data_IF_852591635712
#
_entry.id   IF_852591635712
#
_cell.length_a   1.000
_cell.length_b   1.000
_cell.length_c   1.000
_cell.angle_alpha   90.00
_cell.angle_beta   90.00
_cell.angle_gamma   90.00
#
_symmetry.space_group_name_H-M   'P 1'
#
loop_
_entity.id
_entity.type
_entity.pdbx_description
1 polymer ?
#
# COMPACT_ATOMS: atom_id res chain seq x y z
N UNK A 1 -31.97 -11.67 -5.64
CA UNK A 1 -31.60 -10.43 -5.67
C UNK A 1 -30.32 -10.76 -5.19
N UNK A 2 -29.00 -10.95 -6.26
CA UNK A 2 -27.74 -10.91 -5.79
C UNK A 2 -27.24 -10.25 -5.60
N UNK A 3 -26.74 -9.93 -4.36
CA UNK A 3 -26.09 -9.21 -3.93
C UNK A 3 -24.98 -8.65 -3.82
N UNK A 4 -24.10 -7.86 -4.94
CA UNK A 4 -22.90 -7.32 -5.46
C UNK A 4 -22.17 -6.98 -4.38
N UNK A 5 -21.83 -8.02 -3.74
CA UNK A 5 -20.71 -8.02 -2.31
C UNK A 5 -19.53 -7.34 -3.29
N UNK A 6 -19.11 -6.47 -2.42
CA UNK A 6 -18.43 -5.55 -3.31
C UNK A 6 -17.03 -6.52 -2.56
N UNK A 7 -16.18 -6.75 -3.69
CA UNK A 7 -14.93 -7.53 -3.33
C UNK A 7 -14.42 -7.45 -2.14
N UNK A 8 -14.74 -8.17 -1.26
CA UNK A 8 -13.44 -7.22 0.24
C UNK A 8 -12.08 -7.69 -1.03
N UNK A 9 -11.42 -6.71 -1.53
CA UNK A 9 -10.28 -6.66 -2.11
C UNK A 9 -9.66 -6.34 -0.82
N UNK A 10 -9.62 -7.24 -0.23
CA UNK A 10 -8.72 -8.20 1.31
C UNK A 10 -7.15 -7.08 0.82
N UNK A 11 -6.61 -6.72 1.88
CA UNK A 11 -4.91 -5.96 1.99
C UNK A 11 -4.39 -6.82 1.08
N UNK A 12 -3.83 -6.90 0.04
CA UNK A 12 -2.79 -7.50 -0.27
C UNK A 12 -1.85 -8.15 -0.02
N UNK A 13 -1.55 -9.69 0.72
CA UNK A 13 -0.93 -9.92 1.65
C UNK A 13 0.19 -9.45 2.27
N UNK A 14 1.02 -9.14 1.04
CA UNK A 14 2.61 -8.03 1.15
C UNK A 14 2.76 -6.91 1.46
N UNK A 15 1.54 -6.28 1.32
CA UNK A 15 1.39 -4.53 1.37
C UNK A 15 1.56 -4.44 3.28
N UNK A 16 2.63 -4.60 3.91
CA UNK A 16 3.17 -4.38 5.00
C UNK A 16 3.78 -3.58 5.38
N UNK A 17 4.17 -2.93 6.33
CA UNK A 17 5.07 -1.87 6.76
C UNK A 17 6.66 -2.44 6.91
N UNK A 18 7.52 -2.06 5.83
CA UNK A 18 9.16 -2.43 5.78
C UNK A 18 8.89 -3.13 4.57
N UNK A 19 8.06 -3.91 3.47
CA UNK A 19 7.95 -3.58 2.03
C UNK A 19 8.27 -2.82 0.77
N UNK A 20 8.86 -3.25 0.22
CA UNK A 20 9.05 -2.48 -1.01
C UNK A 20 7.96 -2.24 -1.58
N UNK A 21 7.69 -1.42 -2.17
CA UNK A 21 6.42 -1.24 -3.12
C UNK A 21 6.59 -0.36 -4.43
N UNK A 22 6.10 -0.82 -5.26
CA UNK A 22 6.71 0.33 -6.53
C UNK A 22 5.19 0.98 -6.59
N UNK A 23 5.12 2.01 -6.95
CA UNK A 23 4.16 3.16 -7.07
C UNK A 23 4.04 3.26 -9.10
N UNK A 24 3.42 2.91 -8.93
CA UNK A 24 2.87 2.92 -10.85
C UNK A 24 2.63 4.22 -11.82
N UNK A 25 1.58 4.98 -10.72
CA UNK A 25 1.07 6.20 -11.59
C UNK A 25 2.38 7.14 -11.10
N UNK A 26 3.62 6.76 -10.27
CA UNK A 26 4.50 7.62 -9.66
C UNK A 26 6.10 7.67 -10.55
N UNK A 27 5.96 5.95 -10.96
CA UNK A 27 7.14 5.22 -11.53
C UNK A 27 8.35 5.23 -10.84
N UNK A 28 7.84 4.88 -9.15
CA UNK A 28 8.68 5.00 -8.26
C UNK A 28 8.49 4.27 -7.06
N UNK A 29 10.26 3.51 -6.78
CA UNK A 29 10.09 2.60 -5.81
C UNK A 29 9.78 2.79 -4.40
N UNK A 30 9.29 2.43 -3.25
CA UNK A 30 9.36 3.07 -1.82
C UNK A 30 9.28 2.29 -0.35
N UNK A 31 9.71 2.06 0.39
CA UNK A 31 8.87 1.16 1.31
C UNK A 31 7.86 1.95 2.26
N UNK A 32 6.99 1.03 2.89
CA UNK A 32 5.15 1.04 3.00
C UNK A 32 5.86 1.51 4.49
N UNK A 33 5.60 2.89 4.85
CA UNK A 33 5.62 3.39 6.35
C UNK A 33 4.24 2.98 6.94
N UNK A 34 3.10 3.79 6.19
CA UNK A 34 1.88 3.24 6.69
C UNK A 34 0.78 3.14 5.70
N UNK A 35 -0.25 2.94 6.32
CA UNK A 35 -1.60 2.27 5.42
C UNK A 35 -2.89 3.26 5.99
N UNK A 36 -3.46 3.60 5.20
CA UNK A 36 -4.57 4.68 5.42
C UNK A 36 -5.86 3.91 4.79
N UNK A 37 -7.23 3.59 5.37
CA UNK A 37 -8.08 3.30 4.89
C UNK A 37 -8.97 4.16 4.32
N UNK A 38 -9.97 3.82 4.18
CA UNK A 38 -10.88 4.47 3.11
C UNK A 38 -11.28 5.80 4.08
N UNK A 39 -11.89 5.59 5.54
CA UNK A 39 -12.01 6.40 6.12
C UNK A 39 -11.12 7.47 6.89
N UNK A 40 -10.15 7.14 6.44
CA UNK A 40 -8.82 7.96 6.75
C UNK A 40 -8.11 7.63 8.02
N UNK A 41 -8.58 6.40 8.43
CA UNK A 41 -7.70 5.86 9.71
C UNK A 41 -6.06 5.45 9.62
N UNK A 42 -5.15 5.28 10.06
CA UNK A 42 -3.72 5.33 9.73
C UNK A 42 -3.33 4.38 10.90
N UNK A 43 -2.80 3.01 10.16
CA UNK A 43 -2.29 2.18 10.73
C UNK A 43 -0.93 1.69 10.54
N UNK A 44 -0.09 0.94 11.34
CA UNK A 44 1.35 0.53 11.04
C UNK A 44 1.62 -0.78 10.48
N UNK A 45 -0.12 -1.68 10.72
CA UNK A 45 -0.56 -3.05 11.03
C UNK A 45 -1.22 -3.58 9.84
N UNK A 46 -2.03 -4.48 9.64
CA UNK A 46 -3.00 -5.16 8.82
C UNK A 46 -4.22 -4.03 8.77
N UNK A 47 -4.18 -3.63 7.79
CA UNK A 47 -5.46 -3.06 7.29
C UNK A 47 -6.60 -3.81 6.30
N UNK A 48 -7.55 -4.08 6.49
CA UNK A 48 -8.99 -5.28 5.67
C UNK A 48 -9.06 -4.29 4.32
N UNK A 49 -8.62 -3.04 4.72
CA UNK A 49 -9.49 -2.06 3.21
C UNK A 49 -8.33 -1.31 2.95
N UNK A 50 -7.06 -1.55 2.60
CA UNK A 50 -5.71 0.33 2.58
C UNK A 50 -6.53 0.75 1.48
N UNK A 51 -7.03 1.93 1.32
CA UNK A 51 -7.11 3.00 0.38
C UNK A 51 -5.60 4.00 -0.26
N UNK A 52 -5.10 4.00 0.76
CA UNK A 52 -3.68 4.66 0.29
C UNK A 52 -2.39 4.38 1.61
N UNK A 53 -1.03 4.35 0.96
CA UNK A 53 0.09 4.11 1.73
C UNK A 53 0.81 5.15 1.42
N UNK A 54 1.60 5.43 2.20
CA UNK A 54 2.64 6.35 2.53
C UNK A 54 4.45 5.42 2.68
N UNK A 55 4.73 6.09 0.91
CA UNK A 55 6.02 5.38 0.75
C UNK A 55 7.36 6.01 1.48
N UNK A 56 8.19 5.78 1.77
CA UNK A 56 10.14 6.41 1.73
C UNK A 56 10.43 6.11 0.59
N UNK A 57 10.89 6.99 0.06
CA UNK A 57 12.57 6.69 -0.83
C UNK A 57 13.48 5.81 -0.45
N UNK A 58 14.00 4.67 -0.97
CA UNK A 58 15.29 4.14 -0.52
C UNK A 58 16.20 5.31 -0.19
N UNK A 59 16.55 6.42 -1.12
CA UNK A 59 17.18 7.48 -1.09
C UNK A 59 16.67 8.88 -0.66
N UNK A 60 16.89 10.15 -1.12
CA UNK A 60 16.86 11.21 -0.48
C UNK A 60 15.48 11.05 -1.47
N UNK A 61 14.55 12.28 -0.46
CA UNK A 61 13.45 12.47 -0.93
C UNK A 61 12.39 12.79 0.13
N UNK A 62 11.30 13.39 -0.06
CA UNK A 62 10.02 13.28 1.12
C UNK A 62 8.92 12.23 0.92
N UNK A 63 8.86 11.99 1.63
CA UNK A 63 7.74 10.87 1.60
C UNK A 63 6.43 11.23 1.31
N UNK A 64 6.04 10.35 0.29
CA UNK A 64 4.06 10.25 -0.48
C UNK A 64 3.48 9.32 -0.28
N UNK A 65 2.15 9.46 -0.34
CA UNK A 65 0.89 8.84 -0.46
C UNK A 65 0.82 8.39 -1.82
N UNK A 66 0.97 7.19 -2.12
CA UNK A 66 0.29 6.68 -3.18
C UNK A 66 -1.00 6.00 -3.01
N UNK A 67 -1.71 5.50 -3.90
CA UNK A 67 -3.18 5.18 -3.83
C UNK A 67 -2.88 3.22 -3.65
N UNK A 68 -3.54 2.93 -3.35
CA UNK A 68 -2.82 0.89 -2.63
C UNK A 68 -3.07 0.07 -3.99
N UNK A 69 -4.11 0.47 -4.58
CA UNK A 69 -4.32 0.13 -6.00
C UNK A 69 -3.46 0.34 -6.83
N UNK A 70 -2.76 0.98 -7.08
CA UNK A 70 -1.74 1.44 -8.29
C UNK A 70 -0.15 0.73 -7.48
N UNK A 71 -0.43 0.36 -6.20
CA UNK A 71 0.92 -0.17 -5.94
C UNK A 71 1.25 -1.82 -6.64
N UNK A 72 3.01 -1.89 -6.81
CA UNK A 72 2.85 -3.76 -6.87
C UNK A 72 4.17 -4.03 -5.53
N UNK A 73 4.09 -5.29 -5.24
CA UNK A 73 5.17 -5.69 -4.78
C UNK A 73 6.70 -5.44 -5.81
N UNK A 74 7.80 -4.73 -5.49
CA UNK A 74 9.33 -5.14 -6.37
C UNK A 74 9.13 -5.95 -5.77
N UNK A 75 9.63 -6.99 -6.47
CA UNK A 75 10.70 -9.12 -6.15
C UNK A 75 11.63 -8.11 -5.91
N UNK A 76 12.16 -8.47 -3.91
CA UNK A 76 13.17 -8.49 -3.13
C UNK A 76 12.23 -8.47 -1.99
N UNK A 77 11.53 -9.02 -1.12
CA UNK A 77 11.55 -9.01 0.16
C UNK A 77 11.30 -10.05 0.74
N UNK A 78 12.20 -11.21 0.30
CA UNK A 78 12.82 -12.38 1.00
C UNK A 78 13.86 -12.27 1.85
N UNK A 79 13.80 -11.55 3.19
CA UNK A 79 14.67 -11.73 4.17
C UNK A 79 14.21 -12.18 5.49
#
# INVERSE_FOLDING_TARGET
MTLHQPASCGAPSWLSVGVQAHDNEADRAGTVLLVRDGSGGVRTGDIPSPARVLLRPAGQGAAWWADAAGLEPTAGGEQ
#
